data_IF_853429577664
#
_entry.id   IF_853429577664
#
_cell.length_a   1.000
_cell.length_b   1.000
_cell.length_c   1.000
_cell.angle_alpha   90.00
_cell.angle_beta   90.00
_cell.angle_gamma   90.00
#
_symmetry.space_group_name_H-M   'P 1'
#
loop_
_entity.id
_entity.type
_entity.pdbx_description
1 polymer ?
#
# COMPACT_ATOMS: atom_id res chain seq x y z
N UNK A 1 -9.05 -9.38 15.49
CA UNK A 1 -8.05 -8.53 16.21
C UNK A 1 -7.51 -7.63 15.46
N UNK A 2 -7.11 -5.85 15.89
CA UNK A 2 -6.50 -5.25 15.61
C UNK A 2 -5.36 -4.85 16.61
N UNK A 3 -4.08 -5.04 16.21
CA UNK A 3 -3.23 -4.37 17.58
C UNK A 3 -2.32 -3.48 16.78
N UNK A 4 -2.39 -2.59 17.89
CA UNK A 4 -1.32 -1.30 17.57
C UNK A 4 -0.36 -0.84 18.17
N UNK A 5 0.81 -0.40 17.87
CA UNK A 5 2.21 -0.04 19.05
C UNK A 5 2.98 0.71 18.07
N UNK A 6 2.47 1.70 18.73
CA UNK A 6 2.99 3.40 17.51
C UNK A 6 2.43 3.02 16.09
N UNK A 7 3.62 3.44 15.13
CA UNK A 7 3.14 3.43 13.72
C UNK A 7 3.13 2.58 13.32
N UNK A 8 3.02 1.00 14.10
CA UNK A 8 2.93 -0.47 13.55
C UNK A 8 1.40 -0.50 13.64
N UNK A 9 0.87 -1.38 12.49
CA UNK A 9 -0.64 -2.03 12.62
C UNK A 9 -0.73 -2.91 12.17
N UNK A 10 -1.46 -4.44 13.03
CA UNK A 10 -1.26 -5.37 12.40
C UNK A 10 -2.73 -6.34 12.56
N UNK A 11 -3.72 -6.13 11.40
CA UNK A 11 -5.02 -7.17 11.88
C UNK A 11 -4.95 -8.61 11.13
N UNK A 12 -5.12 -9.15 12.38
CA UNK A 12 -5.43 -11.00 12.09
C UNK A 12 -6.28 -11.45 12.72
N UNK A 13 -7.14 -12.66 12.10
CA UNK A 13 -7.89 -13.54 12.87
C UNK A 13 -7.35 -13.95 14.26
N UNK A 14 -8.06 -14.29 15.06
CA UNK A 14 -7.54 -14.83 16.21
C UNK A 14 -7.78 -16.39 16.60
N UNK A 15 -7.38 -16.87 16.74
CA UNK A 15 -7.00 -18.47 17.11
C UNK A 15 -6.64 -18.54 18.25
N UNK A 16 -7.45 -19.45 19.36
CA UNK A 16 -6.77 -20.30 20.39
C UNK A 16 -5.21 -20.59 19.98
N UNK A 17 -4.20 -20.46 20.95
CA UNK A 17 -2.68 -20.79 20.97
C UNK A 17 -1.91 -20.27 20.18
N UNK A 18 -2.95 -18.84 19.03
CA UNK A 18 -1.52 -18.71 17.46
C UNK A 18 -0.71 -17.62 18.57
N UNK A 19 0.37 -17.53 18.16
CA UNK A 19 1.47 -15.90 18.52
C UNK A 19 1.49 -15.19 17.29
N UNK A 20 0.56 -13.98 17.98
CA UNK A 20 1.27 -13.04 17.13
C UNK A 20 2.44 -12.39 16.97
N UNK A 21 3.27 -12.59 16.58
CA UNK A 21 4.61 -11.46 16.35
C UNK A 21 4.50 -10.24 16.05
N UNK A 22 4.72 -9.39 16.42
CA UNK A 22 5.16 -7.69 16.16
C UNK A 22 6.72 -7.69 16.28
N UNK A 23 6.86 -7.30 15.04
CA UNK A 23 8.63 -7.39 14.77
C UNK A 23 9.46 -6.17 14.78
N UNK A 24 8.44 -5.20 15.76
CA UNK A 24 9.29 -3.94 16.44
C UNK A 24 8.98 -3.40 17.64
N UNK A 25 8.75 -3.39 18.51
CA UNK A 25 7.90 -2.82 19.49
C UNK A 25 9.09 -1.05 20.09
N UNK A 26 8.65 0.17 20.08
CA UNK A 26 9.43 1.39 20.32
C UNK A 26 9.61 0.87 22.14
N UNK A 27 10.39 0.89 22.60
CA UNK A 27 10.29 1.07 24.01
C UNK A 27 9.67 1.60 25.05
N UNK A 28 8.87 2.78 24.21
CA UNK A 28 8.22 3.36 25.36
C UNK A 28 6.62 3.98 24.89
N UNK A 29 6.02 3.25 24.06
CA UNK A 29 4.59 3.16 23.35
C UNK A 29 3.95 1.49 24.34
N UNK A 30 2.57 1.94 24.54
CA UNK A 30 1.16 1.68 24.87
C UNK A 30 0.74 0.54 24.16
N UNK A 31 0.98 -0.62 23.80
CA UNK A 31 -0.02 -1.37 23.02
C UNK A 31 -1.47 -1.53 22.75
N UNK A 32 -2.14 -0.77 21.70
CA UNK A 32 -3.50 -0.94 21.76
C UNK A 32 -4.04 -2.31 21.35
N UNK A 33 -4.69 -2.90 21.71
CA UNK A 33 -5.42 -4.06 21.15
C UNK A 33 -6.80 -4.16 21.09
N UNK A 34 -7.38 -4.03 19.71
CA UNK A 34 -8.81 -3.97 19.65
C UNK A 34 -9.55 -5.35 19.21
N UNK A 35 -9.97 -5.71 19.44
CA UNK A 35 -11.03 -6.97 19.38
C UNK A 35 -12.54 -6.67 18.35
N UNK A 36 -11.83 -6.94 17.42
CA UNK A 36 -13.26 -6.66 15.97
C UNK A 36 -13.45 -7.85 15.80
N UNK A 37 -15.41 -7.54 15.91
CA UNK A 37 -15.92 -8.69 15.04
C UNK A 37 -16.08 -8.56 14.09
N UNK A 38 -16.12 -9.49 12.98
CA UNK A 38 -16.84 -9.15 11.49
C UNK A 38 -18.07 -8.92 11.52
N UNK A 39 -18.49 -7.68 10.98
CA UNK A 39 -20.36 -7.71 11.18
C UNK A 39 -20.85 -8.40 10.04
N UNK A 40 -20.33 -7.91 8.78
CA UNK A 40 -20.39 -8.72 7.61
C UNK A 40 -19.66 -8.84 6.50
N UNK A 41 -20.00 -9.00 5.20
CA UNK A 41 -19.38 -8.71 3.97
C UNK A 41 -20.42 -8.57 2.93
N UNK A 42 -20.51 -7.03 2.30
CA UNK A 42 -21.52 -7.09 1.07
C UNK A 42 -20.55 -5.91 0.17
N UNK A 43 -20.66 -6.87 -1.44
CA UNK A 43 -20.72 -6.12 -2.43
C UNK A 43 -21.22 -4.59 -2.79
N UNK A 44 -20.92 -3.29 -2.72
CA UNK A 44 -21.98 -2.13 -3.23
C UNK A 44 -21.32 -1.46 -4.57
N UNK A 45 -22.56 -1.21 -5.40
CA UNK A 45 -22.69 -0.85 -6.07
C UNK A 45 -21.66 0.77 -5.90
N UNK A 46 -21.03 1.47 -6.60
CA UNK A 46 -20.24 2.77 -6.50
C UNK A 46 -20.80 3.67 -7.40
N UNK A 47 -22.22 4.59 -7.65
CA UNK A 47 -22.67 5.81 -8.58
C UNK A 47 -21.68 6.89 -8.15
N UNK A 48 -21.19 6.93 -9.36
CA UNK A 48 -20.26 8.18 -9.82
C UNK A 48 -20.01 9.10 -9.38
N UNK A 49 -21.22 9.72 -9.16
CA UNK A 49 -22.37 10.99 -9.33
C UNK A 49 -22.33 11.51 -7.81
N UNK A 50 -22.32 10.49 -6.77
CA UNK A 50 -22.27 10.27 -5.42
C UNK A 50 -20.58 10.08 -4.54
N UNK A 51 -20.16 11.34 -3.98
CA UNK A 51 -18.94 11.25 -3.22
C UNK A 51 -19.33 10.66 -1.63
N UNK A 52 -20.28 10.33 -1.46
CA UNK A 52 -21.09 9.61 -0.25
C UNK A 52 -21.88 8.73 -0.48
N UNK A 53 -21.67 7.16 -0.05
CA UNK A 53 -22.09 6.19 -0.18
C UNK A 53 -22.68 5.91 1.29
N UNK A 54 -23.96 5.72 1.74
CA UNK A 54 -24.85 4.95 2.74
C UNK A 54 -24.64 3.10 2.78
N UNK A 55 -24.07 2.40 3.26
CA UNK A 55 -23.89 0.85 3.58
C UNK A 55 -24.39 0.40 4.44
N UNK A 56 -25.47 0.03 4.42
CA UNK A 56 -25.81 -0.39 5.59
C UNK A 56 -26.00 -2.10 5.70
N UNK A 57 -25.40 -2.62 7.05
CA UNK A 57 -25.08 -3.95 7.31
C UNK A 57 -26.56 -4.15 8.34
N UNK A 58 -27.22 -5.40 8.04
CA UNK A 58 -28.29 -6.06 8.62
C UNK A 58 -27.96 -7.32 8.79
N UNK A 59 -28.43 -7.58 10.22
CA UNK A 59 -28.48 -9.38 10.86
C UNK A 59 -30.21 -9.39 10.28
N UNK A 60 -30.23 -10.58 9.56
CA UNK A 60 -31.43 -10.96 9.54
C UNK A 60 -32.06 -11.47 11.04
N UNK A 61 -31.56 -11.38 11.79
CA UNK A 61 -32.29 -11.67 13.42
C UNK A 61 -31.80 -10.91 14.54
N UNK A 62 -31.93 -9.53 14.01
CA UNK A 62 -31.63 -8.29 14.94
C UNK A 62 -32.29 -7.23 14.11
N UNK A 63 -32.84 -6.07 14.77
CA UNK A 63 -33.13 -5.12 14.25
C UNK A 63 -32.01 -3.82 14.80
N UNK A 64 -30.94 -4.26 14.73
CA UNK A 64 -29.75 -3.29 15.09
C UNK A 64 -29.30 -3.36 13.44
N UNK A 65 -29.13 -2.04 12.93
CA UNK A 65 -28.77 -2.09 11.77
C UNK A 65 -27.86 -1.22 11.53
N UNK A 66 -26.59 -1.31 11.65
CA UNK A 66 -25.41 -0.74 11.57
C UNK A 66 -25.14 0.22 10.26
N UNK A 67 -25.37 1.54 9.79
CA UNK A 67 -25.11 2.24 8.42
C UNK A 67 -23.56 2.80 8.50
N UNK A 68 -22.97 2.71 7.67
CA UNK A 68 -21.53 2.97 7.57
C UNK A 68 -21.48 4.03 6.27
N UNK A 69 -20.89 5.34 6.63
CA UNK A 69 -20.63 6.05 5.32
C UNK A 69 -19.41 6.03 4.75
N UNK A 70 -19.40 5.93 3.84
CA UNK A 70 -18.28 5.91 2.83
C UNK A 70 -18.30 6.82 1.92
N UNK A 71 -17.25 7.83 2.01
CA UNK A 71 -16.51 8.43 0.85
C UNK A 71 -15.53 8.36 0.36
N UNK A 72 -15.69 7.99 -0.63
CA UNK A 72 -14.85 7.63 -2.20
C UNK A 72 -14.50 8.80 -2.98
N UNK A 73 -13.52 8.97 -3.07
CA UNK A 73 -13.13 10.17 -4.01
C UNK A 73 -12.36 9.49 -5.04
N UNK A 74 -12.77 9.48 -6.00
CA UNK A 74 -11.99 9.15 -7.48
C UNK A 74 -10.79 10.26 -7.70
N UNK A 75 -9.56 9.72 -8.08
CA UNK A 75 -8.41 10.46 -8.38
C UNK A 75 -9.26 11.24 -9.75
N UNK A 76 -9.82 12.69 -9.65
CA UNK A 76 -10.03 13.11 -10.83
C UNK A 76 -8.55 13.75 -11.46
N UNK A 77 -8.41 13.12 -12.94
CA UNK A 77 -7.09 13.64 -13.82
C UNK A 77 -7.99 15.24 -13.97
N UNK A 78 -7.11 16.46 -13.54
CA UNK A 78 -7.22 17.50 -13.09
C UNK A 78 -8.06 17.87 -12.50
N UNK A 79 -7.08 18.30 -11.34
CA UNK A 79 -7.26 19.82 -10.82
C UNK A 79 -5.89 20.32 -9.88
N UNK A 80 -5.44 21.10 -10.51
CA UNK A 80 -4.03 22.48 -10.54
C UNK A 80 -5.17 22.55 -9.13
N UNK A 81 -4.72 21.78 -8.25
CA UNK A 81 -4.83 22.67 -6.35
C UNK A 81 -3.89 23.18 -6.06
N UNK A 82 -3.37 24.66 -6.39
CA UNK A 82 -2.70 25.54 -5.37
C UNK A 82 -3.22 25.01 -4.38
N UNK A 83 -2.67 23.99 -3.70
CA UNK A 83 -2.53 23.90 -1.89
C UNK A 83 -1.22 23.90 -2.01
N UNK A 84 -0.31 25.07 -0.86
CA UNK A 84 0.69 24.97 -0.48
C UNK A 84 0.87 23.43 0.10
N UNK A 85 1.76 22.87 -0.52
CA UNK A 85 1.78 21.23 -0.53
C UNK A 85 3.04 21.02 0.25
N UNK A 86 2.96 20.85 1.67
CA UNK A 86 3.72 20.81 2.68
C UNK A 86 5.20 19.93 2.04
N UNK A 87 6.39 19.97 2.27
CA UNK A 87 7.98 19.98 1.68
C UNK A 87 7.52 18.15 1.50
N UNK A 88 7.13 17.82 2.67
CA UNK A 88 6.69 16.04 2.91
C UNK A 88 5.98 15.73 1.40
N UNK A 89 4.65 16.15 1.48
CA UNK A 89 3.87 15.70 -0.02
C UNK A 89 4.41 16.33 -0.90
N UNK A 90 4.91 17.16 -1.04
CA UNK A 90 5.84 17.47 -2.62
C UNK A 90 6.20 16.70 -3.01
N UNK A 91 7.86 16.33 -2.26
CA UNK A 91 8.41 15.26 -2.27
C UNK A 91 7.69 14.00 -2.62
N UNK A 92 6.97 13.51 -1.62
CA UNK A 92 5.69 11.98 -1.65
C UNK A 92 5.36 11.93 -3.47
N UNK A 93 4.87 13.63 -3.45
CA UNK A 93 4.09 12.89 -5.05
C UNK A 93 5.45 13.54 -5.83
N UNK A 94 6.15 14.13 -5.88
CA UNK A 94 7.40 13.90 -6.90
C UNK A 94 8.49 12.34 -7.07
N UNK A 95 8.47 12.16 -5.72
CA UNK A 95 8.94 10.55 -5.98
C UNK A 95 7.96 9.36 -6.47
N UNK A 96 6.59 9.75 -6.18
CA UNK A 96 5.40 8.46 -6.71
C UNK A 96 5.88 8.99 -8.54
N UNK A 97 5.78 10.37 -8.73
CA UNK A 97 5.95 10.34 -10.64
C UNK A 97 6.76 10.02 -10.94
N UNK A 98 8.18 9.86 -10.63
CA UNK A 98 9.58 9.27 -10.66
C UNK A 98 9.22 7.90 -10.85
N UNK A 99 8.90 7.33 -10.00
CA UNK A 99 8.67 6.02 -9.97
C UNK A 99 7.47 5.31 -10.50
N UNK A 100 6.41 6.14 -11.06
CA UNK A 100 5.78 5.69 -12.12
C UNK A 100 6.48 6.32 -13.52
N UNK A 101 6.75 7.34 -13.75
CA UNK A 101 7.04 7.53 -14.93
C UNK A 101 8.44 6.74 -15.51
N UNK A 102 9.40 5.82 -15.04
CA UNK A 102 10.45 5.48 -14.72
C UNK A 102 9.91 3.96 -14.90
N UNK A 103 8.80 3.24 -14.66
CA UNK A 103 8.09 1.83 -14.44
C UNK A 103 9.14 1.05 -13.58
N UNK A 104 9.97 1.83 -12.15
CA UNK A 104 10.58 1.34 -11.71
C UNK A 104 9.80 0.13 -10.90
N UNK A 105 8.96 0.09 -10.19
CA UNK A 105 8.08 -0.54 -9.71
C UNK A 105 8.02 -2.16 -10.15
N UNK A 106 7.97 -2.02 -11.82
CA UNK A 106 7.37 -3.01 -13.12
C UNK A 106 8.42 -3.64 -13.18
N UNK A 107 9.48 -3.12 -13.46
CA UNK A 107 11.33 -3.44 -13.69
C UNK A 107 11.89 -4.24 -12.12
N UNK A 108 11.11 -3.96 -11.32
CA UNK A 108 12.18 -4.57 -9.97
C UNK A 108 11.05 -6.20 -10.09
N UNK A 109 9.69 -5.95 -10.08
CA UNK A 109 8.48 -7.19 -10.11
C UNK A 109 9.35 -8.04 -11.23
N UNK A 110 9.30 -7.69 -12.50
CA UNK A 110 10.04 -8.42 -13.78
C UNK A 110 11.41 -9.23 -13.05
N UNK A 111 12.35 -8.37 -12.26
CA UNK A 111 13.54 -8.93 -11.99
C UNK A 111 13.32 -10.10 -10.67
N UNK A 112 12.69 -9.92 -10.17
CA UNK A 112 12.32 -10.34 -9.00
C UNK A 112 11.34 -12.15 -9.12
N UNK A 113 10.88 -12.04 -10.29
CA UNK A 113 9.92 -13.13 -11.04
C UNK A 113 11.19 -14.01 -11.58
N UNK A 114 12.32 -13.39 -12.58
CA UNK A 114 13.12 -13.80 -13.20
C UNK A 114 14.28 -14.69 -12.03
N UNK A 115 14.14 -14.34 -11.19
CA UNK A 115 15.09 -14.57 -10.00
C UNK A 115 14.90 -16.15 -9.12
N UNK A 116 13.45 -16.15 -9.05
CA UNK A 116 12.30 -16.87 -8.61
C UNK A 116 12.38 -17.74 -9.81
N UNK A 117 12.11 -17.56 -11.19
CA UNK A 117 12.47 -18.86 -12.23
C UNK A 117 13.27 -19.66 -12.06
N UNK A 118 15.08 -19.13 -12.84
CA UNK A 118 16.16 -19.46 -12.91
C UNK A 118 16.53 -20.11 -11.15
N UNK A 119 16.19 -19.83 -10.33
CA UNK A 119 16.90 -20.04 -9.12
C UNK A 119 18.58 -20.30 -8.83
N UNK A 120 19.12 -18.97 -9.48
CA UNK A 120 20.31 -18.64 -9.57
C UNK A 120 20.75 -19.07 -8.10
N UNK A 121 22.26 -19.60 -8.63
CA UNK A 121 23.15 -19.73 -7.15
C UNK A 121 23.27 -18.77 -6.38
N UNK A 122 23.69 -17.52 -7.19
CA UNK A 122 24.05 -16.37 -6.73
C UNK A 122 22.96 -15.26 -7.29
N UNK A 123 22.18 -14.85 -6.39
CA UNK A 123 20.64 -14.31 -6.87
C UNK A 123 21.21 -12.83 -7.34
N UNK A 124 22.14 -12.34 -5.87
CA UNK A 124 22.77 -10.84 -6.20
C UNK A 124 23.31 -10.47 -7.47
N UNK A 125 24.18 -11.57 -7.80
CA UNK A 125 25.06 -11.19 -9.14
C UNK A 125 24.19 -11.94 -10.22
N UNK A 126 23.62 -12.48 -10.02
CA UNK A 126 22.13 -12.31 -11.50
C UNK A 126 21.35 -11.29 -11.64
N UNK A 127 21.22 -10.56 -10.38
CA UNK A 127 20.01 -9.36 -10.60
C UNK A 127 20.96 -8.26 -11.07
N UNK A 128 22.21 -8.35 -11.13
CA UNK A 128 23.41 -6.69 -10.88
C UNK A 128 23.37 -7.38 -12.83
N UNK A 129 23.54 -8.30 -12.95
CA UNK A 129 23.72 -8.45 -14.27
C UNK A 129 22.37 -8.60 -15.39
N UNK A 130 21.66 -8.79 -15.16
CA UNK A 130 19.95 -8.37 -14.94
C UNK A 130 19.95 -7.18 -15.31
N UNK A 131 20.02 -6.12 -14.68
CA UNK A 131 19.89 -4.83 -14.60
C UNK A 131 20.75 -3.82 -15.49
N UNK A 132 21.86 -4.64 -15.44
CA UNK A 132 23.01 -4.13 -16.71
C UNK A 132 22.20 -4.45 -18.20
N UNK A 133 21.69 -5.39 -18.42
CA UNK A 133 21.03 -5.82 -19.65
C UNK A 133 19.76 -4.84 -20.12
N UNK A 134 19.64 -4.56 -18.88
CA UNK A 134 17.90 -4.00 -18.79
C UNK A 134 18.43 -2.43 -19.10
N UNK A 135 19.61 -2.01 -18.78
CA UNK A 135 19.48 -0.83 -19.11
C UNK A 135 21.24 -0.32 -19.61
N UNK A 136 21.07 -0.89 -21.34
CA UNK A 136 22.23 -0.17 -22.25
C UNK A 136 22.14 1.08 -21.86
N UNK A 137 23.94 1.63 -21.73
CA UNK A 137 24.31 2.64 -21.42
C UNK A 137 23.60 3.90 -21.52
N UNK A 138 22.98 4.31 -20.83
CA UNK A 138 22.33 5.77 -20.78
C UNK A 138 23.92 6.54 -20.84
N UNK A 139 24.30 6.47 -22.15
CA UNK A 139 25.38 7.73 -22.59
C UNK A 139 25.55 8.71 -21.29
N UNK A 140 26.53 8.59 -20.48
CA UNK A 140 26.86 9.36 -19.76
C UNK A 140 27.36 10.58 -20.42
N UNK A 141 26.72 11.73 -20.74
CA UNK A 141 26.85 12.76 -21.08
C UNK A 141 28.40 13.27 -20.51
N UNK A 142 29.19 13.68 -21.23
CA UNK A 142 30.64 13.23 -21.02
C UNK A 142 30.44 15.03 -21.18
N UNK A 143 31.48 15.38 -20.24
CA UNK A 143 31.54 17.28 -20.15
C UNK A 143 32.01 17.80 -21.08
N UNK A 144 31.44 19.37 -21.07
CA UNK A 144 32.26 20.39 -22.00
C UNK A 144 31.66 21.35 -21.57
N UNK A 145 32.14 22.51 -21.08
CA UNK A 145 31.98 23.88 -20.68
C UNK A 145 31.17 24.89 -20.58
#
# INVERSE_FOLDING_TARGET
VSLRAGSVRKHAQVEKGTVISIPRLPPSEDVHVDFLTQLGTCDFEMESDQGVHDVVFGSDTSDDHVSLKLSVRLPTVSEKTDVTTSPKLHTALLMRNYLDTHDVVRQMEQLVQDVSFDQPQDPLEYMMWRLEQMCPDTEILDETE
#
